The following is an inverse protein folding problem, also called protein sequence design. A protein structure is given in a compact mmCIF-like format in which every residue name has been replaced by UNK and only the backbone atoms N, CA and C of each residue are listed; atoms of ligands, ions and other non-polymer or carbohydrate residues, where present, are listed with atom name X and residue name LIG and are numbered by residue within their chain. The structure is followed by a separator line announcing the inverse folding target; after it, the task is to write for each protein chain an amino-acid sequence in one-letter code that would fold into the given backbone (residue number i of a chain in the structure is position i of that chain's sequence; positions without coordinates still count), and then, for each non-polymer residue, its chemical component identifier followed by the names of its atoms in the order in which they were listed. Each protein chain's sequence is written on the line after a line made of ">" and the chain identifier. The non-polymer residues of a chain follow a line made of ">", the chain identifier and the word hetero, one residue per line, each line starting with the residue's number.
data_IF_538206654005
#
_entry.id   IF_538206654005
#
_cell.length_a   1.000
_cell.length_b   1.000
_cell.length_c   1.000
_cell.angle_alpha   90.00
_cell.angle_beta   90.00
_cell.angle_gamma   90.00
#
_symmetry.space_group_name_H-M   'P 1'
#
loop_
_entity.id
_entity.type
_entity.pdbx_description
1 polymer ?
#
# COMPACT_ATOMS: atom_id res chain seq x y z
N UNK A 1 3.86 18.30 11.00
CA UNK A 1 4.44 17.19 10.68
C UNK A 1 3.58 15.92 10.34
N UNK A 2 3.98 15.07 9.81
CA UNK A 2 3.06 13.70 9.32
C UNK A 2 2.27 12.79 10.33
N UNK A 3 2.86 13.28 11.42
CA UNK A 3 2.28 12.59 12.97
C UNK A 3 0.41 13.07 13.14
N UNK A 4 1.05 14.57 13.15
CA UNK A 4 -0.57 15.66 13.43
C UNK A 4 -1.39 15.16 12.26
N UNK A 5 -0.45 15.12 11.24
CA UNK A 5 -1.80 14.42 9.88
C UNK A 5 -2.60 13.13 9.80
N UNK A 6 -1.83 12.24 9.98
CA UNK A 6 -2.07 11.11 10.53
C UNK A 6 -3.37 10.68 11.42
N UNK A 7 -3.31 11.57 13.08
CA UNK A 7 -4.35 12.19 13.93
C UNK A 7 -5.31 12.78 12.87
N UNK A 8 -5.20 14.19 12.34
CA UNK A 8 -6.63 14.34 11.90
C UNK A 8 -7.09 13.32 11.28
N UNK A 9 -6.73 12.50 9.87
CA UNK A 9 -6.96 11.33 9.40
C UNK A 9 -7.85 10.01 9.92
N UNK A 10 -7.28 10.36 11.24
CA UNK A 10 -7.68 9.04 12.12
C UNK A 10 -7.14 7.61 11.24
N UNK A 11 -5.78 7.65 11.21
CA UNK A 11 -5.17 6.54 10.57
C UNK A 11 -3.98 6.11 11.45
N UNK A 12 -4.38 5.07 11.93
CA UNK A 12 -2.65 4.48 12.52
C UNK A 12 -2.04 3.65 11.99
N UNK A 13 -1.17 3.78 12.62
CA UNK A 13 0.19 3.41 11.44
C UNK A 13 0.99 1.67 12.47
N UNK A 14 0.56 0.59 12.10
CA UNK A 14 0.88 0.00 12.78
C UNK A 14 2.40 -0.58 13.20
N UNK A 15 2.61 -1.05 13.83
CA UNK A 15 3.90 -2.00 14.49
C UNK A 15 4.29 -3.03 13.12
N UNK A 16 4.84 -2.56 12.45
CA UNK A 16 5.26 -4.23 10.91
C UNK A 16 5.61 -5.82 12.12
N UNK A 17 5.15 -6.69 11.25
CA UNK A 17 6.14 -7.98 11.50
C UNK A 17 7.63 -8.21 11.05
N UNK A 18 7.80 -8.71 11.83
CA UNK A 18 9.34 -9.50 11.60
C UNK A 18 9.44 -9.95 10.29
N UNK A 19 9.86 -9.68 9.06
CA UNK A 19 9.79 -10.14 8.11
C UNK A 19 10.50 -12.00 8.04
N UNK A 20 9.91 -12.72 7.11
CA UNK A 20 9.81 -14.15 6.89
C UNK A 20 10.64 -14.16 5.77
N UNK A 21 11.57 -14.87 5.48
CA UNK A 21 12.13 -15.33 4.59
C UNK A 21 13.96 -14.63 4.24
N UNK A 22 14.43 -14.73 3.07
CA UNK A 22 15.75 -14.03 2.75
C UNK A 22 15.40 -12.83 2.60
N UNK A 23 14.25 -11.99 2.19
CA UNK A 23 13.92 -10.59 1.56
C UNK A 23 14.03 -9.77 2.57
N UNK A 24 14.24 -8.29 2.42
CA UNK A 24 13.89 -7.33 4.23
C UNK A 24 12.77 -6.61 3.13
N UNK A 25 11.91 -5.69 4.33
CA UNK A 25 10.56 -5.12 4.32
C UNK A 25 10.80 -3.79 3.38
N UNK A 26 12.37 -3.03 3.75
CA UNK A 26 12.66 -1.74 3.11
C UNK A 26 14.33 -2.17 2.41
N UNK A 27 14.54 -1.59 1.23
CA UNK A 27 16.23 -1.76 0.85
C UNK A 27 16.13 -0.14 0.37
N UNK A 28 17.37 0.46 1.09
CA UNK A 28 17.78 1.72 0.56
C UNK A 28 19.12 1.68 -0.07
N UNK A 29 19.13 2.62 -1.31
CA UNK A 29 19.98 2.55 -2.03
C UNK A 29 20.47 4.51 -2.20
N UNK A 30 21.76 4.93 -1.88
CA UNK A 30 21.54 6.26 -2.47
C UNK A 30 20.34 7.06 -1.64
N UNK A 31 19.54 7.81 -2.26
CA UNK A 31 18.08 8.80 -1.88
C UNK A 31 16.83 7.90 -1.51
N UNK A 32 17.13 6.17 -2.26
CA UNK A 32 15.92 6.17 -2.46
C UNK A 32 15.35 4.80 -1.88
N UNK A 33 14.84 4.71 -1.30
CA UNK A 33 13.85 3.51 -0.47
C UNK A 33 12.85 2.41 -1.62
N UNK A 34 12.56 1.49 -1.67
CA UNK A 34 12.34 0.52 -2.24
C UNK A 34 11.43 -0.37 -1.25
N UNK A 35 10.01 -0.01 -1.21
CA UNK A 35 9.74 -1.62 -0.33
C UNK A 35 9.02 -2.49 -1.33
N UNK A 36 9.31 -3.82 -0.21
CA UNK A 36 8.35 -5.33 -0.67
C UNK A 36 7.18 -4.93 -0.67
N UNK A 37 6.58 -6.11 -1.69
CA UNK A 37 5.31 -6.10 -1.82
C UNK A 37 4.22 -6.17 -0.32
N UNK A 38 3.40 -5.52 -0.32
CA UNK A 38 2.90 -5.80 0.86
C UNK A 38 0.90 -6.15 0.49
N UNK A 39 0.51 -6.65 1.37
CA UNK A 39 -1.17 -7.50 0.99
C UNK A 39 -1.80 -7.05 2.23
N UNK A 40 -3.00 -7.34 2.08
CA UNK A 40 -4.12 -6.40 2.73
C UNK A 40 -4.13 -6.94 4.06
N UNK A 41 -3.33 -6.97 4.96
CA UNK A 41 -3.05 -7.54 6.59
C UNK A 41 -3.28 -6.79 7.10
N UNK A 42 -3.81 -7.11 8.38
CA UNK A 42 -4.23 -6.79 9.70
C UNK A 42 -4.71 -7.28 11.05
N UNK A 43 -3.26 -7.17 11.61
CA UNK A 43 -3.11 -7.96 12.94
C UNK A 43 -2.82 -9.62 12.68
N UNK A 44 -1.69 -9.77 11.61
CA UNK A 44 -1.85 -11.02 11.11
C UNK A 44 -2.84 -11.56 10.43
N UNK A 45 -3.72 -11.15 9.99
CA UNK A 45 -4.68 -11.64 9.03
C UNK A 45 -4.92 -10.72 7.75
N UNK A 46 -5.16 -11.55 6.68
CA UNK A 46 -5.81 -10.88 5.66
C UNK A 46 -6.96 -10.91 6.30
N UNK A 47 -7.34 -9.71 5.49
CA UNK A 47 -8.50 -8.96 5.70
C UNK A 47 -10.06 -9.10 4.53
N UNK A 48 -8.98 -9.14 3.25
CA UNK A 48 -10.20 -9.47 2.22
C UNK A 48 -9.36 -10.41 1.26
N UNK A 49 -9.72 -11.32 0.98
CA UNK A 49 -9.10 -12.32 -0.03
C UNK A 49 -10.37 -12.42 -1.33
N UNK A 50 -9.64 -12.83 -2.47
CA UNK A 50 -10.91 -13.15 -3.23
C UNK A 50 -10.55 -12.51 -4.89
N UNK A 51 -11.36 -12.81 -5.99
CA UNK A 51 -10.71 -11.92 -7.13
C UNK A 51 -11.82 -11.00 -7.31
N UNK A 52 -11.60 -10.08 -7.43
CA UNK A 52 -12.65 -8.67 -8.23
C UNK A 52 -13.19 -8.92 -9.23
N UNK A 53 -14.06 -8.73 -9.86
CA UNK A 53 -15.17 -8.49 -8.82
C UNK A 53 -16.41 -9.53 -8.58
N UNK A 54 -15.63 -10.69 -8.52
CA UNK A 54 -16.72 -11.84 -8.34
C UNK A 54 -16.80 -12.29 -6.44
N UNK A 55 -15.82 -12.00 -6.10
CA UNK A 55 -15.74 -12.45 -4.95
C UNK A 55 -15.48 -11.03 -3.97
N UNK A 56 -14.84 -9.87 -3.90
CA UNK A 56 -14.65 -8.53 -3.71
C UNK A 56 -15.01 -7.82 -4.62
N UNK A 57 -15.95 -6.56 -4.28
CA UNK A 57 -16.36 -5.60 -4.62
C UNK A 57 -15.13 -4.56 -5.00
N UNK A 58 -15.58 -3.54 -6.38
CA UNK A 58 -14.52 -2.75 -5.68
C UNK A 58 -14.18 -1.83 -5.18
N UNK A 59 -15.48 -1.29 -4.11
CA UNK A 59 -15.05 -1.16 -2.94
C UNK A 59 -14.47 -1.57 -1.85
N UNK A 60 -14.23 -2.68 -1.54
CA UNK A 60 -13.88 -3.65 -0.45
C UNK A 60 -12.20 -3.59 -0.94
N UNK A 61 -12.34 -4.01 -2.77
CA UNK A 61 -10.90 -3.68 -3.01
C UNK A 61 -10.25 -2.51 -2.74
N UNK A 62 -10.80 -1.31 -2.56
CA UNK A 62 -10.47 0.15 -2.04
C UNK A 62 -10.07 -0.12 -0.81
N UNK A 63 -10.43 -0.42 -0.39
CA UNK A 63 -10.00 -0.50 1.25
C UNK A 63 -9.31 -1.35 1.49
N UNK A 64 -8.97 -2.69 0.50
CA UNK A 64 -7.67 -3.19 1.02
C UNK A 64 -6.53 -2.97 0.45
N UNK A 65 -6.63 -1.92 -0.88
CA UNK A 65 -5.42 -0.71 -1.41
C UNK A 65 -5.20 0.13 -0.44
N UNK A 66 -6.01 0.44 0.54
CA UNK A 66 -5.62 1.44 1.64
C UNK A 66 -4.37 0.64 2.97
N UNK A 67 -5.27 -0.55 3.26
CA UNK A 67 -4.38 -1.28 4.54
C UNK A 67 -3.57 -1.75 3.61
N UNK A 68 -2.69 -1.91 2.34
CA UNK A 68 -1.28 -2.33 1.58
C UNK A 68 -0.26 -0.72 2.05
N UNK A 69 -1.18 0.08 1.76
CA UNK A 69 -0.30 0.96 1.85
C UNK A 69 -0.32 1.32 3.07
N UNK A 70 -0.66 1.78 3.92
CA UNK A 70 -0.86 1.56 5.56
C UNK A 70 0.30 0.82 6.14
N UNK A 71 0.47 -0.86 5.88
CA UNK A 71 1.58 -1.75 5.75
C UNK A 71 2.61 -1.05 5.36
N UNK A 72 3.28 -0.77 4.23
CA UNK A 72 3.88 -0.08 3.29
C UNK A 72 4.39 1.12 4.08
N UNK A 73 3.94 2.17 4.47
CA UNK A 73 4.29 2.93 5.87
C UNK A 73 4.84 2.75 6.85
N UNK A 74 3.96 1.96 7.51
CA UNK A 74 4.53 1.01 8.72
C UNK A 74 6.15 0.64 8.28
N UNK A 75 6.46 0.03 7.38
CA UNK A 75 8.07 -0.67 7.19
C UNK A 75 8.53 0.29 6.80
N UNK A 76 8.34 1.71 6.43
CA UNK A 76 8.87 3.09 5.75
C UNK A 76 9.30 3.73 7.14
N UNK A 77 8.19 3.59 8.21
CA UNK A 77 8.48 4.23 9.54
C UNK A 77 9.60 3.71 10.28
N UNK A 78 9.23 2.21 10.29
CA UNK A 78 10.43 1.28 11.12
C UNK A 78 11.48 1.23 10.29
N UNK A 79 12.20 1.32 9.26
CA UNK A 79 13.61 1.41 8.52
C UNK A 79 13.86 3.10 8.85
N UNK A 80 13.11 3.79 8.23
CA UNK A 80 13.73 5.09 8.51
C UNK A 80 13.69 6.24 9.78
N UNK A 81 13.22 5.54 10.99
CA UNK A 81 12.63 6.16 11.90
C UNK A 81 11.50 7.37 12.35
N UNK A 82 10.85 7.86 11.54
CA UNK A 82 9.81 8.86 11.03
C UNK A 82 9.76 9.06 9.45
N UNK A 83 8.46 9.32 9.67
CA UNK A 83 7.68 9.70 7.81
C UNK A 83 8.11 10.76 7.57
N UNK A 84 8.47 11.24 8.45
CA UNK A 84 8.66 13.14 7.79
C UNK A 84 10.01 13.13 6.96
N UNK A 85 10.96 11.44 7.21
CA UNK A 85 12.11 11.84 5.91
C UNK A 85 11.85 11.87 4.59
N UNK A 86 10.58 11.19 4.42
CA UNK A 86 10.20 11.14 3.43
C UNK A 86 9.83 12.30 2.12
N UNK A 87 10.52 12.50 1.27
CA UNK A 87 10.44 13.86 0.84
C UNK A 87 9.57 13.41 -0.56
N UNK A 88 9.55 12.82 -1.34
CA UNK A 88 9.06 12.40 -2.43
C UNK A 88 8.53 10.91 -2.68
N UNK A 89 7.16 10.58 -3.08
CA UNK A 89 7.07 9.36 -3.76
C UNK A 89 6.90 9.00 -5.00
N UNK A 90 8.05 8.39 -5.59
CA UNK A 90 8.21 8.01 -7.42
C UNK A 90 7.54 7.26 -7.84
N UNK A 91 7.14 6.34 -7.25
CA UNK A 91 6.05 5.10 -7.71
C UNK A 91 5.48 4.07 -6.89
N UNK A 92 4.42 3.73 -7.84
CA UNK A 92 3.24 2.86 -6.88
C UNK A 92 3.28 2.37 -8.27
N UNK A 93 3.43 0.54 -7.62
CA UNK A 93 2.95 -0.38 -8.50
C UNK A 93 1.24 -1.23 -7.72
N UNK A 94 0.33 -1.09 -8.66
CA UNK A 94 -0.34 -2.02 -7.80
C UNK A 94 -0.98 -3.28 -9.17
N UNK A 95 -1.33 -4.40 -7.94
CA UNK A 95 -1.19 -5.64 -8.95
C UNK A 95 -3.03 -5.82 -7.82
N UNK A 96 -3.95 -6.26 -8.68
CA UNK A 96 -5.16 -6.41 -8.28
C UNK A 96 -5.59 -7.72 -8.98
N UNK A 97 -6.05 -8.79 -7.95
CA UNK A 97 -6.35 -10.14 -7.70
C UNK A 97 -7.81 -10.01 -8.82
N UNK A 98 -7.99 -10.09 -9.75
CA UNK A 98 -9.11 -9.82 -10.42
C UNK A 98 -9.49 -10.76 -11.63
N UNK A 99 -10.40 -10.64 -12.30
CA UNK A 99 -11.10 -11.88 -13.02
C UNK A 99 -10.58 -11.12 -14.28
N UNK A 100 -10.13 -12.22 -15.78
CA UNK A 100 -9.51 -11.70 -16.99
C UNK A 100 -10.64 -10.75 -17.70
N UNK A 101 -11.85 -10.06 -17.30
CA UNK A 101 -12.78 -8.88 -18.08
C UNK A 101 -12.45 -7.95 -17.76
N UNK A 102 -11.86 -7.81 -16.27
CA UNK A 102 -12.14 -6.63 -15.03
C UNK A 102 -10.97 -5.39 -15.43
N UNK A 103 -11.80 -4.46 -16.07
CA UNK A 103 -10.52 -3.46 -16.74
C UNK A 103 -10.62 -1.96 -15.60
N UNK A 104 -10.79 -1.94 -14.16
CA UNK A 104 -10.86 -0.76 -13.54
C UNK A 104 -10.07 -0.98 -12.31
N UNK A 105 -9.17 -1.72 -12.86
CA UNK A 105 -7.80 -1.73 -11.99
C UNK A 105 -7.56 -0.26 -11.20
N UNK A 106 -7.40 0.75 -11.64
CA UNK A 106 -7.13 2.36 -11.86
C UNK A 106 -7.77 2.51 -10.66
N UNK A 107 -9.31 2.43 -10.84
CA UNK A 107 -10.26 2.49 -9.70
C UNK A 107 -10.00 2.34 -8.47
N UNK A 108 -9.50 0.61 -8.50
CA UNK A 108 -9.05 0.17 -7.18
C UNK A 108 -7.95 1.24 -6.28
N UNK A 109 -7.01 1.38 -7.24
CA UNK A 109 -5.85 1.86 -7.21
C UNK A 109 -5.50 2.78 -6.79
N UNK A 110 -6.38 3.80 -7.45
CA UNK A 110 -6.75 5.31 -7.14
C UNK A 110 -6.62 5.11 -5.41
N UNK A 111 -7.52 4.37 -4.58
CA UNK A 111 -7.84 4.50 -3.00
C UNK A 111 -6.17 4.52 -2.51
N UNK A 112 -5.31 3.97 -2.76
CA UNK A 112 -3.85 3.94 -2.77
C UNK A 112 -3.37 5.26 -2.74
N UNK A 113 -3.49 5.85 -4.08
CA UNK A 113 -2.72 7.00 -4.77
C UNK A 113 -3.24 8.31 -3.70
N UNK A 114 -4.74 8.45 -3.91
CA UNK A 114 -5.52 9.02 -2.88
C UNK A 114 -5.39 9.32 -1.37
N UNK A 115 -5.42 8.04 -0.71
CA UNK A 115 -4.65 7.76 0.76
C UNK A 115 -2.96 8.66 0.64
N UNK A 116 -2.35 8.28 -0.07
CA UNK A 116 -0.97 8.91 0.20
C UNK A 116 -0.60 10.73 -0.16
N UNK A 117 -1.96 10.87 -0.74
CA UNK A 117 -1.73 12.87 -1.14
C UNK A 117 -2.62 13.04 0.04
N UNK A 118 -3.77 12.57 0.19
CA UNK A 118 -4.48 12.87 1.63
C UNK A 118 -2.99 13.11 3.12
N UNK A 119 -2.50 11.76 2.96
CA UNK A 119 -1.23 12.29 4.28
C UNK A 119 -0.67 13.02 3.94
N UNK A 120 0.60 13.21 2.82
CA UNK A 120 1.71 13.81 2.36
C UNK A 120 1.17 14.74 1.85
N UNK A 121 0.24 15.42 0.76
CA UNK A 121 0.17 16.68 -0.08
C UNK A 121 0.87 16.10 -1.45
N UNK A 122 1.61 17.12 -2.00
CA UNK A 122 1.53 17.31 -3.75
C UNK A 122 2.74 16.12 -3.83
N UNK A 123 4.16 16.02 -2.49
CA UNK A 123 4.92 15.11 -2.55
C UNK A 123 4.73 13.81 -3.04
N UNK A 124 3.43 13.54 -2.58
CA UNK A 124 2.72 12.06 -3.02
C UNK A 124 2.49 11.79 -4.32
N UNK A 125 2.01 12.95 -5.00
CA UNK A 125 2.07 12.68 -6.21
C UNK A 125 2.87 12.14 -6.92
N UNK A 126 2.84 10.49 -7.84
CA UNK A 126 3.82 9.58 -8.42
C UNK A 126 3.20 9.26 -9.70
N UNK A 127 4.49 8.41 -10.23
CA UNK A 127 4.14 7.39 -11.41
C UNK A 127 3.41 6.37 -10.68
N UNK A 128 3.05 5.62 -11.68
CA UNK A 128 1.92 4.89 -11.13
C UNK A 128 1.82 3.89 -12.29
N UNK A 129 1.88 2.35 -12.26
CA UNK A 129 1.15 1.06 -13.25
C UNK A 129 -0.04 0.58 -11.78
N UNK A 130 -1.35 0.03 -12.94
CA UNK A 130 -2.50 -0.38 -12.15
C UNK A 130 -2.60 -1.90 -12.96
N UNK A 131 -1.96 -2.96 -12.42
CA UNK A 131 -2.91 -4.20 -13.71
C UNK A 131 -3.68 -4.94 -12.57
N UNK A 132 -3.90 -6.08 -13.65
CA UNK A 132 -4.75 -7.09 -12.70
C UNK A 132 -3.75 -8.59 -12.94
N UNK A 133 -3.91 -9.44 -12.02
CA UNK A 133 -3.04 -10.40 -11.98
C UNK A 133 -3.80 -11.86 -11.45
N UNK A 134 -3.68 -12.60 -12.50
CA UNK A 134 -4.22 -14.17 -12.18
C UNK A 134 -4.32 -14.43 -10.95
N UNK A 135 -3.51 -14.11 -9.86
CA UNK A 135 -3.54 -14.55 -8.67
C UNK A 135 -2.67 -13.64 -7.62
N UNK A 136 -2.97 -13.16 -6.60
CA UNK A 136 -2.09 -12.85 -5.43
C UNK A 136 -1.80 -14.03 -4.57
N UNK A 137 -0.10 -13.78 -3.78
CA UNK A 137 0.40 -14.38 -2.68
C UNK A 137 -1.34 -14.67 -1.61
N UNK A 138 -1.50 -15.88 -1.14
CA UNK A 138 -2.74 -16.00 -0.11
C UNK A 138 -3.81 -15.48 -0.65
N UNK A 139 -4.02 -15.25 -1.89
CA UNK A 139 -5.27 -14.78 -2.50
C UNK A 139 -5.70 -13.49 -2.00
#
# INVERSE_FOLDING_TARGET
>A
MIQDRLKELDIHIPTPPSPAGSYIPVVTTGNLAFVSGQIPMKEGKIIFEGKVPETQSVDSAREAAKICIINGLAQLKAKLGSLDKITKFVRISGFVNSSSDFTEQPKVINAASDLLVDIFGDMAKHSRIAVGVASLPLN
#
